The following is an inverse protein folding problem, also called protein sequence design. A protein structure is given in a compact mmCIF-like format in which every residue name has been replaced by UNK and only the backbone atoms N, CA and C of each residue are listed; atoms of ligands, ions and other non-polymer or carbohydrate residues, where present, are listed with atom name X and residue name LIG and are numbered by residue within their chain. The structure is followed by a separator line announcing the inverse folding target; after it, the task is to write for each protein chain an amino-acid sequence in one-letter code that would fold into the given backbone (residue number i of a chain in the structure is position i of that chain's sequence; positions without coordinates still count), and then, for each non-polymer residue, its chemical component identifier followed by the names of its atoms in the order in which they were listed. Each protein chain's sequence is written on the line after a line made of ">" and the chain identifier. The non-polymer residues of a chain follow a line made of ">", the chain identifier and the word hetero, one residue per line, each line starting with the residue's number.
data_IF_782802897228
#
_entry.id   IF_782802897228
#
_cell.length_a   1.000
_cell.length_b   1.000
_cell.length_c   1.000
_cell.angle_alpha   90.00
_cell.angle_beta   90.00
_cell.angle_gamma   90.00
#
_symmetry.space_group_name_H-M   'P 1'
#
loop_
_entity.id
_entity.type
_entity.pdbx_description
1 polymer ?
#
# COMPACT_ATOMS: atom_id res chain seq x y z
N UNK A 1 15.31 -13.62 -12.55
CA UNK A 1 13.69 -13.65 -12.58
C UNK A 1 13.81 -12.48 -11.84
N UNK A 2 13.98 -11.16 -11.69
CA UNK A 2 13.87 -10.23 -10.90
C UNK A 2 13.03 -8.69 -11.31
N UNK A 3 11.81 -9.05 -11.58
CA UNK A 3 10.48 -8.80 -12.09
C UNK A 3 10.17 -6.98 -11.78
N UNK A 4 10.71 -6.32 -10.35
CA UNK A 4 10.68 -5.48 -9.83
C UNK A 4 11.48 -4.16 -9.66
N UNK A 5 12.28 -4.48 -11.08
CA UNK A 5 13.36 -3.72 -10.88
C UNK A 5 13.08 -2.16 -10.99
N UNK A 6 11.90 -1.53 -11.82
CA UNK A 6 12.06 -0.37 -11.89
C UNK A 6 10.39 0.38 -12.07
N UNK A 7 9.62 -0.03 -10.41
CA UNK A 7 8.32 0.76 -9.49
C UNK A 7 8.91 0.94 -8.32
N UNK A 8 9.85 1.93 -7.96
CA UNK A 8 9.75 1.89 -6.29
C UNK A 8 8.66 2.88 -6.48
N UNK A 9 8.01 2.42 -5.67
CA UNK A 9 6.52 2.65 -4.67
C UNK A 9 7.69 2.60 -3.41
N UNK A 10 7.31 3.60 -2.86
CA UNK A 10 8.28 3.44 -1.87
C UNK A 10 8.02 2.29 -0.87
N UNK A 11 8.42 1.48 -0.41
CA UNK A 11 8.52 0.12 0.18
C UNK A 11 7.75 0.68 1.33
N UNK A 12 7.74 1.94 2.55
CA UNK A 12 7.21 2.26 3.12
C UNK A 12 5.20 2.50 3.12
N UNK A 13 5.03 2.83 1.60
CA UNK A 13 3.75 2.86 1.40
C UNK A 13 2.73 1.56 1.88
N UNK A 14 3.69 0.76 0.87
CA UNK A 14 2.97 -0.83 0.36
C UNK A 14 3.03 -1.71 2.28
N UNK A 15 4.25 -1.45 2.55
CA UNK A 15 4.34 -2.07 4.16
C UNK A 15 3.15 -1.18 5.04
N UNK A 16 2.98 0.32 4.65
CA UNK A 16 2.23 0.45 5.80
C UNK A 16 0.16 0.56 5.33
N UNK A 17 0.17 -0.01 4.58
CA UNK A 17 -1.04 -0.39 3.19
C UNK A 17 -1.48 -2.36 4.13
N UNK A 18 -0.33 -2.57 4.04
CA UNK A 18 -0.32 -4.21 4.49
C UNK A 18 -0.80 -3.78 6.03
N UNK A 19 -0.09 -3.35 6.74
CA UNK A 19 -0.03 -3.43 8.02
C UNK A 19 -1.22 -2.36 8.76
N UNK A 20 -2.25 -1.41 8.01
CA UNK A 20 -3.42 -0.88 8.38
C UNK A 20 -4.48 -2.67 7.97
N UNK A 21 -4.38 -3.06 6.83
CA UNK A 21 -5.29 -4.02 6.41
C UNK A 21 -5.32 -4.88 7.26
N UNK A 22 -4.44 -5.61 7.89
CA UNK A 22 -3.93 -6.40 8.87
C UNK A 22 -4.53 -6.12 10.16
N UNK A 23 -4.29 -4.97 10.26
CA UNK A 23 -4.63 -4.43 11.99
C UNK A 23 -6.12 -4.38 12.34
N UNK A 24 -6.45 -3.70 11.14
CA UNK A 24 -7.80 -3.04 11.37
C UNK A 24 -9.01 -3.80 10.87
N UNK A 25 -8.29 -4.54 9.50
CA UNK A 25 -9.15 -5.37 8.78
C UNK A 25 -10.23 -4.40 7.97
N UNK A 26 -9.23 -2.80 7.25
CA UNK A 26 -9.73 -1.91 6.47
C UNK A 26 -9.96 -2.56 4.90
N UNK A 27 -11.52 -1.90 4.68
CA UNK A 27 -12.08 -2.42 3.12
C UNK A 27 -10.79 -1.44 2.57
N UNK A 28 -11.14 -2.95 1.39
CA UNK A 28 -9.89 -2.31 -0.04
C UNK A 28 -10.44 -0.56 -0.74
N UNK A 29 -11.75 -0.34 -0.27
CA UNK A 29 -11.81 0.82 -0.95
C UNK A 29 -11.40 2.35 -0.20
N UNK A 30 -11.45 1.30 1.72
CA UNK A 30 -10.78 2.63 2.14
C UNK A 30 -9.15 3.09 2.24
N UNK A 31 -8.44 1.80 1.99
CA UNK A 31 -7.41 1.56 2.01
C UNK A 31 -6.76 2.20 0.39
N UNK A 32 -8.16 2.03 -0.79
CA UNK A 32 -7.68 2.77 -2.08
C UNK A 32 -7.50 4.06 -1.88
N UNK A 33 -8.76 4.92 -1.12
CA UNK A 33 -8.84 5.83 -0.87
C UNK A 33 -7.70 6.51 0.06
N UNK A 34 -7.36 6.13 1.37
CA UNK A 34 -6.15 6.58 1.64
C UNK A 34 -4.58 6.72 1.18
N UNK A 35 -4.20 5.61 0.42
CA UNK A 35 -3.12 5.98 -0.69
C UNK A 35 -3.69 6.82 -2.01
N UNK A 36 -4.60 6.98 -2.12
CA UNK A 36 -5.50 8.24 -3.38
C UNK A 36 -5.15 9.52 -2.49
N UNK A 37 -4.95 9.43 -1.26
CA UNK A 37 -5.33 11.10 -0.32
C UNK A 37 -3.53 11.25 -0.13
N UNK A 38 -2.42 10.30 -0.02
CA UNK A 38 -1.25 10.49 0.65
C UNK A 38 -0.32 10.68 -1.30
N UNK A 39 -1.30 10.39 -2.33
CA UNK A 39 -0.15 10.52 -3.58
C UNK A 39 -0.46 12.11 -4.02
#
# INVERSE_FOLDING_TARGET
>A
MNIFKHRHFKHEIIIWAIRWYCKYGISYRDLEEMLCERG
#
